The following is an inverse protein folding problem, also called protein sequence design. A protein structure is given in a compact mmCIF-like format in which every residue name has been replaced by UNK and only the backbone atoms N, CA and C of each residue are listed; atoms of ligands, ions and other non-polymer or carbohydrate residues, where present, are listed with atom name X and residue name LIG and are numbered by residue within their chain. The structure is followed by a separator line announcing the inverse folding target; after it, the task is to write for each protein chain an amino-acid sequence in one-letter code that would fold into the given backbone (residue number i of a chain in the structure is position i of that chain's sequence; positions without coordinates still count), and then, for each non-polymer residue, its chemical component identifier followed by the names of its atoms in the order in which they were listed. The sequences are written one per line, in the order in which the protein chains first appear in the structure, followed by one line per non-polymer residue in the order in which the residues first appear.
data_IF_941770919274
#
_entry.id   IF_941770919274
#
_cell.length_a   1.000
_cell.length_b   1.000
_cell.length_c   1.000
_cell.angle_alpha   90.00
_cell.angle_beta   90.00
_cell.angle_gamma   90.00
#
_symmetry.space_group_name_H-M   'P 1'
#
loop_
_entity.id
_entity.type
_entity.pdbx_description
1 polymer ?
#
# COMPACT_ATOMS: atom_id res chain seq x y z
N UNK A 1 11.83 -11.96 -23.59
CA UNK A 1 11.93 -10.72 -22.40
C UNK A 1 12.42 -9.04 -23.28
N UNK A 2 12.54 -9.27 -24.75
CA UNK A 2 12.39 -7.59 -24.89
C UNK A 2 11.38 -6.40 -24.70
N UNK A 3 10.16 -6.99 -24.66
CA UNK A 3 8.97 -6.44 -24.01
C UNK A 3 8.07 -6.49 -22.82
N UNK A 4 8.69 -6.93 -21.88
CA UNK A 4 8.48 -7.25 -20.10
C UNK A 4 8.39 -5.75 -19.77
N UNK A 5 9.80 -5.08 -19.95
CA UNK A 5 9.60 -4.16 -19.13
C UNK A 5 8.98 -2.64 -19.95
N UNK A 6 8.68 -2.88 -21.14
CA UNK A 6 7.66 -1.84 -21.98
C UNK A 6 6.18 -2.18 -21.40
N UNK A 7 5.58 -3.09 -21.35
CA UNK A 7 4.41 -3.58 -20.16
C UNK A 7 4.45 -3.41 -18.82
N UNK A 8 5.49 -3.71 -18.41
CA UNK A 8 5.78 -2.32 -17.02
C UNK A 8 5.84 -1.76 -17.01
N UNK A 9 6.52 -0.68 -17.54
CA UNK A 9 6.79 0.78 -17.86
C UNK A 9 4.93 1.17 -17.97
N UNK A 10 4.21 0.58 -19.06
CA UNK A 10 2.61 0.73 -19.59
C UNK A 10 1.83 0.84 -18.24
N UNK A 11 1.90 0.21 -17.77
CA UNK A 11 1.05 -0.63 -16.51
C UNK A 11 1.41 0.63 -15.33
N UNK A 12 2.94 0.86 -15.29
CA UNK A 12 3.04 2.14 -13.81
C UNK A 12 2.50 3.21 -14.62
N UNK A 13 2.99 3.35 -15.68
CA UNK A 13 2.54 4.72 -16.11
C UNK A 13 0.90 4.88 -16.16
N UNK A 14 0.41 3.97 -16.52
CA UNK A 14 -1.46 4.02 -16.10
C UNK A 14 -1.63 4.06 -14.42
N UNK A 15 -1.15 3.60 -14.31
CA UNK A 15 -1.84 3.50 -12.64
C UNK A 15 -1.29 4.74 -12.11
N UNK A 16 -0.17 5.76 -12.03
CA UNK A 16 0.24 6.94 -12.31
C UNK A 16 -0.37 7.89 -12.58
N UNK A 17 -1.12 7.95 -13.85
CA UNK A 17 -2.26 8.83 -14.76
C UNK A 17 -3.57 8.38 -14.02
N UNK A 18 -3.79 7.67 -13.89
CA UNK A 18 -4.78 6.91 -12.95
C UNK A 18 -4.97 7.64 -11.21
N UNK A 19 -3.94 7.34 -10.41
CA UNK A 19 -3.77 7.95 -9.16
C UNK A 19 -3.73 9.75 -9.02
N UNK A 20 -3.24 10.28 -10.55
CA UNK A 20 -3.13 12.05 -10.55
C UNK A 20 -4.02 12.54 -10.64
N UNK A 21 -4.78 11.86 -11.79
CA UNK A 21 -6.04 12.49 -12.22
C UNK A 21 -7.50 11.76 -11.77
N UNK A 22 -7.48 10.81 -10.67
CA UNK A 22 -8.38 10.41 -9.53
C UNK A 22 -8.72 11.84 -9.28
N UNK A 23 -10.13 11.57 -8.30
CA UNK A 23 -10.41 12.34 -7.29
C UNK A 23 -10.33 12.05 -6.46
N UNK A 24 -9.90 13.21 -5.33
CA UNK A 24 -9.51 13.23 -3.77
C UNK A 24 -8.76 11.64 -3.67
N UNK A 25 -9.65 10.91 -2.82
CA UNK A 25 -9.03 9.53 -2.64
C UNK A 25 -8.97 8.42 -3.33
N UNK A 26 -9.71 8.48 -4.59
CA UNK A 26 -10.17 7.24 -5.58
C UNK A 26 -8.81 7.21 -7.38
N UNK A 27 -9.11 6.61 -7.70
CA UNK A 27 -8.40 6.52 -8.99
C UNK A 27 -9.58 6.91 -10.12
N UNK A 28 -9.09 6.96 -11.19
CA UNK A 28 -9.61 7.47 -12.46
C UNK A 28 -11.27 6.57 -12.28
N UNK A 29 -11.00 5.18 -12.33
CA UNK A 29 -11.96 3.92 -12.24
C UNK A 29 -12.90 4.22 -11.42
N UNK A 30 -12.73 5.15 -10.46
CA UNK A 30 -13.56 5.53 -9.39
C UNK A 30 -13.39 4.31 -8.15
N UNK A 31 -12.26 3.64 -7.78
CA UNK A 31 -11.71 2.58 -6.94
C UNK A 31 -11.23 3.41 -5.80
N UNK A 32 -11.23 3.00 -4.38
CA UNK A 32 -9.95 3.96 -3.13
C UNK A 32 -9.04 3.56 -3.97
N UNK A 33 -7.78 4.73 -3.38
CA UNK A 33 -6.84 4.67 -3.85
C UNK A 33 -6.18 3.78 -3.13
N UNK A 34 -5.48 2.52 -3.33
CA UNK A 34 -4.50 1.69 -2.85
C UNK A 34 -5.69 0.58 -1.88
N UNK A 35 -6.49 -0.15 -2.89
CA UNK A 35 -7.81 -1.08 -2.09
C UNK A 35 -7.13 -1.41 -0.81
N UNK A 36 -6.25 -2.07 -0.33
CA UNK A 36 -6.00 -2.73 0.88
C UNK A 36 -5.34 -1.45 1.88
N UNK A 37 -4.95 -0.76 1.47
CA UNK A 37 -4.15 0.45 1.87
C UNK A 37 -5.19 0.98 3.10
N UNK A 38 -6.83 1.12 3.19
CA UNK A 38 -7.74 1.72 3.27
C UNK A 38 -7.60 1.07 4.73
N UNK A 39 -7.94 -0.09 4.79
CA UNK A 39 -7.84 -0.84 6.16
C UNK A 39 -6.29 -0.79 7.52
N UNK A 40 -5.35 -0.60 6.54
CA UNK A 40 -4.09 0.15 7.50
C UNK A 40 -4.19 1.15 8.00
N UNK A 41 -4.17 2.28 7.33
CA UNK A 41 -4.52 3.33 7.34
C UNK A 41 -5.99 3.81 8.64
N UNK A 42 -7.42 3.28 8.23
CA UNK A 42 -7.99 3.37 9.24
C UNK A 42 -7.77 2.72 10.47
N UNK A 43 -7.29 1.37 10.77
CA UNK A 43 -6.31 1.23 11.95
C UNK A 43 -5.44 2.19 12.87
N UNK A 44 -4.60 2.53 11.89
CA UNK A 44 -3.52 3.58 12.73
C UNK A 44 -4.91 4.81 13.13
N UNK A 45 -5.53 5.25 12.21
CA UNK A 45 -6.70 6.68 13.09
C UNK A 45 -6.95 5.85 14.23
N UNK A 46 -7.95 4.96 13.96
CA UNK A 46 -8.19 4.30 14.80
C UNK A 46 -7.62 4.04 16.19
N UNK A 47 -6.44 3.47 16.58
CA UNK A 47 -5.30 3.77 17.40
C UNK A 47 -4.79 5.41 17.80
N UNK A 48 -4.67 6.00 16.80
CA UNK A 48 -4.19 7.37 17.18
C UNK A 48 -5.72 8.15 17.75
N UNK A 49 -7.15 7.91 17.70
CA UNK A 49 -8.08 7.77 18.56
C UNK A 49 -8.10 7.61 19.73
N UNK A 50 -6.99 6.84 19.74
CA UNK A 50 -7.66 5.94 21.51
C UNK A 50 -8.66 4.91 21.58
N UNK A 51 -8.90 4.02 20.48
CA UNK A 51 -10.17 3.80 20.45
C UNK A 51 -10.03 2.50 19.81
N UNK A 52 -8.51 1.99 20.54
CA UNK A 52 -7.99 0.33 19.97
C UNK A 52 -8.77 -0.90 19.99
N UNK A 53 -9.59 -0.80 21.28
CA UNK A 53 -10.99 -1.54 21.38
C UNK A 53 -11.42 -1.95 20.09
N UNK A 54 -11.57 -0.88 19.49
CA UNK A 54 -13.04 -0.90 17.77
C UNK A 54 -11.91 -1.26 16.69
N UNK A 55 -10.84 -1.43 17.34
CA UNK A 55 -9.82 -2.01 15.69
C UNK A 55 -10.34 -3.26 15.09
N UNK A 56 -11.01 -3.87 15.40
CA UNK A 56 -11.89 -5.17 14.24
C UNK A 56 -13.38 -5.28 14.49
N UNK A 57 -13.71 -4.00 14.98
CA UNK A 57 -15.48 -3.87 14.97
C UNK A 57 -15.97 -3.46 13.61
N UNK A 58 -16.53 -4.02 13.08
CA UNK A 58 -17.09 -3.98 11.47
C UNK A 58 -17.70 -2.59 11.66
N UNK A 59 -18.33 -2.45 12.18
CA UNK A 59 -19.31 -1.32 11.73
C UNK A 59 -18.55 0.19 12.11
N UNK A 60 -17.65 0.11 13.22
CA UNK A 60 -17.07 1.19 13.33
C UNK A 60 -16.00 1.43 12.09
N UNK A 61 -14.90 0.67 11.88
CA UNK A 61 -14.46 0.67 10.65
C UNK A 61 -14.70 0.45 9.32
N UNK A 62 -16.17 0.12 8.97
CA UNK A 62 -16.77 0.73 8.03
C UNK A 62 -16.97 1.98 7.86
N UNK A 63 -17.87 2.95 9.12
CA UNK A 63 -17.96 3.86 8.61
C UNK A 63 -16.83 4.85 9.13
N UNK A 64 -15.72 4.54 9.25
CA UNK A 64 -13.88 5.04 9.67
C UNK A 64 -13.84 5.69 7.82
N UNK A 65 -13.74 4.24 7.22
CA UNK A 65 -13.10 4.34 5.91
C UNK A 65 -14.14 5.32 5.14
N UNK A 66 -15.58 5.10 5.63
CA UNK A 66 -16.48 5.75 4.19
C UNK A 66 -15.88 7.58 4.80
N UNK A 67 -16.22 7.99 6.15
CA UNK A 67 -15.01 9.08 6.73
C UNK A 67 -13.86 9.87 6.08
N UNK A 68 -12.83 8.71 5.74
CA UNK A 68 -11.79 8.88 5.32
C UNK A 68 -11.51 8.94 3.63
N UNK A 69 -12.24 8.27 3.24
CA UNK A 69 -12.72 8.35 1.67
C UNK A 69 -13.25 9.52 0.89
N UNK A 70 -13.90 9.64 2.17
CA UNK A 70 -15.09 11.52 1.75
C UNK A 70 -15.99 11.01 0.96
N UNK A 71 -16.49 9.75 0.75
CA UNK A 71 -17.87 9.31 -0.15
C UNK A 71 -18.34 7.70 0.48
N UNK A 72 -19.17 7.12 -0.86
CA UNK A 72 -19.68 6.10 -0.33
C UNK A 72 -19.24 4.86 -1.16
N UNK A 73 -19.41 3.75 -0.55
CA UNK A 73 -18.37 2.49 -1.34
C UNK A 73 -19.74 1.82 -2.34
N UNK A 74 -18.98 1.57 -3.54
CA UNK A 74 -19.77 1.79 -4.73
C UNK A 74 -20.81 0.82 -4.60
N UNK A 75 -20.48 -0.52 -3.69
CA UNK A 75 -21.57 -1.54 -3.28
C UNK A 75 -21.71 -0.83 -1.66
N UNK A 76 -22.67 -0.71 -1.03
CA UNK A 76 -23.00 -0.26 0.60
C UNK A 76 -22.59 -1.20 1.58
N UNK A 77 -22.95 -2.54 1.09
CA UNK A 77 -22.04 -3.90 2.24
C UNK A 77 -20.76 -4.20 2.15
N UNK A 78 -19.78 -3.26 1.29
CA UNK A 78 -18.40 -3.42 0.73
C UNK A 78 -17.28 -2.83 1.64
N UNK A 79 -16.54 -2.97 2.87
CA UNK A 79 -15.61 -2.55 2.90
C UNK A 79 -14.13 -3.19 3.24
N UNK A 80 -13.37 -2.95 3.72
CA UNK A 80 -11.43 -3.62 3.28
C UNK A 80 -11.21 -3.82 5.01
N UNK A 81 -11.78 -5.48 5.21
CA UNK A 81 -11.28 -5.61 6.38
C UNK A 81 -9.91 -5.76 7.10
N UNK A 82 -9.76 -5.73 8.40
CA UNK A 82 -8.40 -5.79 8.62
C UNK A 82 -8.42 -6.91 9.27
N UNK A 83 -7.46 -7.76 8.93
CA UNK A 83 -7.50 -9.25 8.52
C UNK A 83 -6.14 -9.78 9.53
N UNK A 84 -5.30 -8.61 9.79
CA UNK A 84 -3.76 -8.42 9.97
C UNK A 84 -3.39 -8.30 11.51
N UNK A 85 -2.42 -9.00 12.66
CA UNK A 85 -2.37 -8.82 13.30
C UNK A 85 -2.23 -7.56 13.96
N UNK A 86 -2.51 -6.91 15.09
CA UNK A 86 -3.12 -5.21 15.21
C UNK A 86 -1.06 -5.21 15.29
N UNK A 87 -0.03 -5.69 15.23
CA UNK A 87 1.70 -5.11 15.40
C UNK A 87 1.40 -4.86 13.95
N UNK A 88 1.16 -4.68 12.80
CA UNK A 88 0.98 -4.04 11.40
C UNK A 88 1.03 -3.62 11.34
N UNK A 89 -0.39 -2.62 12.42
CA UNK A 89 -0.71 -1.19 12.63
C UNK A 89 0.13 -0.74 12.61
N UNK A 90 1.37 -0.67 13.67
CA UNK A 90 2.39 -0.14 14.34
C UNK A 90 2.99 1.35 12.73
N UNK A 91 2.78 0.83 11.33
CA UNK A 91 3.95 2.27 10.77
C UNK A 91 2.98 3.02 10.22
N UNK A 92 1.24 2.56 10.30
CA UNK A 92 -0.07 3.27 10.27
C UNK A 92 -0.59 4.61 11.01
N UNK A 93 0.23 4.25 12.40
CA UNK A 93 0.06 5.21 13.76
C UNK A 93 0.86 6.34 13.15
N UNK A 94 2.28 6.64 12.73
CA UNK A 94 2.47 7.51 11.76
C UNK A 94 2.30 7.97 10.52
N UNK A 95 1.75 7.02 9.91
CA UNK A 95 1.30 7.51 8.68
C UNK A 95 -0.42 8.26 8.42
N UNK A 96 -0.95 7.90 9.06
CA UNK A 96 -2.46 8.02 9.32
C UNK A 96 -2.43 9.52 10.02
N UNK A 97 -1.39 10.02 10.24
CA UNK A 97 -1.58 11.55 10.73
C UNK A 97 -1.76 12.50 9.41
N UNK A 98 -1.12 11.98 8.28
CA UNK A 98 -1.22 12.70 7.18
C UNK A 98 -2.25 12.51 6.08
N UNK A 99 -2.96 12.99 5.06
CA UNK A 99 -4.12 13.14 4.82
C UNK A 99 -3.79 11.91 3.25
N UNK A 100 -4.84 11.11 3.41
CA UNK A 100 -4.87 9.81 2.80
C UNK A 100 -4.16 9.19 1.81
N UNK A 101 -4.43 10.02 0.59
CA UNK A 101 -3.48 10.10 -0.48
C UNK A 101 -2.42 10.57 -0.44
N UNK A 102 -1.61 11.29 0.82
CA UNK A 102 -0.33 11.18 0.67
C UNK A 102 0.18 9.98 1.49
N UNK A 103 -0.59 9.97 2.61
CA UNK A 103 -0.05 8.50 3.63
C UNK A 103 0.46 7.22 2.43
N UNK A 104 -0.51 6.97 1.73
CA UNK A 104 -0.62 6.11 0.85
C UNK A 104 0.66 5.91 -0.49
N UNK A 105 0.79 7.74 -0.83
CA UNK A 105 2.41 7.42 -1.52
C UNK A 105 3.40 7.64 -0.41
N UNK A 106 3.25 8.03 0.30
CA UNK A 106 4.76 7.78 1.37
C UNK A 106 4.71 6.23 1.77
N UNK A 107 3.78 5.32 1.62
CA UNK A 107 3.59 3.79 2.08
C UNK A 107 4.12 3.22 1.00
N UNK A 108 3.65 3.60 -0.45
CA UNK A 108 4.11 2.98 -1.82
C UNK A 108 6.11 3.21 -2.13
N UNK A 109 6.33 4.58 -1.54
CA UNK A 109 7.84 4.55 -1.40
C UNK A 109 8.00 4.14 -0.53
N UNK A 110 7.56 3.87 0.63
CA UNK A 110 8.87 3.03 1.38
C UNK A 110 8.56 1.54 0.93
N UNK A 111 7.30 1.03 -0.10
CA UNK A 111 7.36 -0.60 -0.49
C UNK A 111 8.83 -0.18 -1.41
N UNK A 112 8.61 0.34 -2.36
CA UNK A 112 10.01 0.64 -3.26
C UNK A 112 11.22 0.77 -2.73
N UNK A 113 11.64 1.35 -1.60
CA UNK A 113 12.79 1.39 -0.74
C UNK A 113 13.10 -0.36 -0.08
N UNK A 114 11.96 -1.03 -0.08
CA UNK A 114 11.83 -2.11 1.18
C UNK A 114 12.67 -2.93 -0.43
N UNK A 115 11.95 -3.00 -1.41
CA UNK A 115 12.18 -3.94 -2.90
C UNK A 115 14.08 -3.45 -2.93
N UNK A 116 13.96 -2.20 -3.03
CA UNK A 116 15.38 -1.42 -3.21
C UNK A 116 16.41 -2.34 -2.04
N UNK A 117 16.22 -2.02 -1.34
CA UNK A 117 17.18 -2.66 0.69
C UNK A 117 17.22 -3.64 0.37
N UNK A 118 16.24 -4.86 -0.19
CA UNK A 118 16.43 -6.28 -0.24
C UNK A 118 17.16 -6.59 -1.38
N UNK A 119 17.13 -6.26 -2.41
CA UNK A 119 18.03 -6.27 -3.60
C UNK A 119 19.46 -6.23 -2.64
N UNK A 120 19.66 -5.00 -1.98
CA UNK A 120 21.12 -4.51 -1.60
C UNK A 120 21.88 -5.63 -1.07
N UNK A 121 20.82 -6.50 0.07
CA UNK A 121 21.32 -7.32 0.77
C UNK A 121 21.57 -8.77 0.05
N UNK A 122 20.97 -8.81 -1.38
CA UNK A 122 21.74 -9.91 -1.62
C UNK A 122 22.60 -10.29 -2.63
N UNK A 123 23.32 -9.00 -1.92
CA UNK A 123 25.00 -9.33 -2.87
C UNK A 123 24.94 -9.20 -4.31
N UNK A 124 24.10 -8.63 -5.16
CA UNK A 124 23.88 -9.26 -6.58
C UNK A 124 25.13 -7.67 -7.86
N UNK A 125 25.50 -8.68 -8.78
CA UNK A 125 26.16 -7.71 -9.37
C UNK A 125 25.94 -6.50 -9.52
N UNK A 126 24.31 -6.10 -10.21
CA UNK A 126 23.98 -5.56 -10.76
C UNK A 126 22.35 -4.62 -9.73
N UNK A 127 22.40 -4.70 -8.99
CA UNK A 127 21.51 -4.10 -8.06
C UNK A 127 20.40 -3.00 -8.46
N UNK A 128 20.58 -2.18 -9.43
CA UNK A 128 19.91 -1.72 -10.06
C UNK A 128 19.00 -1.96 -11.35
N UNK A 129 19.85 -3.01 -11.81
CA UNK A 129 19.15 -3.63 -13.33
C UNK A 129 18.22 -4.62 -12.71
N UNK A 130 18.69 -5.57 -11.13
CA UNK A 130 17.66 -6.19 -10.85
C UNK A 130 16.23 -5.14 -10.23
N UNK A 131 16.60 -4.56 -9.60
CA UNK A 131 15.76 -3.67 -9.44
C UNK A 131 14.32 -2.84 -10.05
N UNK A 132 15.14 -2.64 -11.51
CA UNK A 132 14.23 -2.42 -12.85
C UNK A 132 13.65 -3.47 -13.50
N UNK A 133 14.22 -4.52 -13.00
CA UNK A 133 13.51 -6.20 -13.58
C UNK A 133 12.32 -6.25 -12.64
N UNK A 134 12.42 -5.98 -10.88
CA UNK A 134 11.55 -6.36 -10.25
C UNK A 134 9.86 -5.82 -10.33
N UNK A 135 10.16 -4.12 -11.05
CA UNK A 135 9.31 -3.33 -11.11
C UNK A 135 8.39 -4.16 -12.30
N UNK A 136 8.45 -4.63 -13.21
CA UNK A 136 8.33 -5.16 -14.15
C UNK A 136 7.55 -6.42 -14.35
N UNK A 137 7.98 -7.13 -13.03
CA UNK A 137 7.04 -8.22 -12.63
C UNK A 137 5.81 -7.74 -11.48
N UNK A 138 4.61 -7.98 -12.36
CA UNK A 138 3.35 -7.89 -11.72
C UNK A 138 2.86 -8.12 -10.32
N UNK A 139 3.55 -8.73 -9.60
CA UNK A 139 2.95 -8.98 -8.31
C UNK A 139 3.34 -8.03 -7.44
N UNK A 140 4.55 -7.59 -7.79
CA UNK A 140 5.16 -6.04 -7.43
C UNK A 140 4.85 -5.21 -7.37
N UNK A 141 4.29 -4.81 -8.75
CA UNK A 141 3.28 -3.55 -9.01
C UNK A 141 1.77 -3.75 -7.93
N UNK A 142 1.56 -5.13 -8.21
CA UNK A 142 0.08 -5.17 -7.16
C UNK A 142 -0.04 -5.01 -6.02
N UNK A 143 1.04 -5.36 -5.08
CA UNK A 143 1.29 -5.14 -3.78
C UNK A 143 1.69 -3.10 -3.59
N UNK A 144 2.14 -2.75 -4.66
CA UNK A 144 2.47 -1.18 -3.96
C UNK A 144 1.06 -0.38 -4.48
N UNK A 145 0.58 -0.97 -5.83
CA UNK A 145 -0.67 -0.24 -6.46
C UNK A 145 -2.19 -0.40 -5.37
N UNK A 146 -1.88 -1.97 -4.54
CA UNK A 146 -2.95 -2.00 -3.30
C UNK A 146 -2.69 -1.54 -2.30
N UNK A 147 -1.27 -1.28 -1.81
CA UNK A 147 -0.85 -0.57 -0.82
C UNK A 147 -0.66 -1.94 0.32
N UNK A 148 -0.26 -3.07 -0.45
CA UNK A 148 0.08 -4.14 0.48
C UNK A 148 0.86 -4.17 1.38
N UNK A 149 1.42 -4.79 2.92
CA UNK A 149 2.07 -5.00 3.78
C UNK A 149 3.22 -6.32 3.67
N UNK A 150 2.88 -6.65 2.23
CA UNK A 150 3.85 -7.89 1.95
C UNK A 150 5.22 -7.16 1.40
N UNK A 151 5.29 -5.82 1.10
CA UNK A 151 6.67 -5.30 0.95
C UNK A 151 7.72 -5.00 2.52
N UNK A 152 7.00 -4.90 2.98
CA UNK A 152 7.34 -4.57 4.54
C UNK A 152 7.70 -6.11 5.37
N UNK A 153 7.17 -7.37 5.01
CA UNK A 153 7.32 -8.23 5.35
C UNK A 153 8.47 -9.01 4.16
N UNK A 154 8.89 -8.75 3.54
CA UNK A 154 10.18 -8.99 2.46
C UNK A 154 10.95 -7.49 3.37
N UNK A 155 11.34 -6.71 3.50
CA UNK A 155 12.29 -6.35 4.03
C UNK A 155 12.65 -6.88 5.29
N UNK A 156 11.58 -6.68 6.23
CA UNK A 156 12.16 -7.63 7.15
C UNK A 156 12.49 -8.89 7.30
N UNK A 157 12.20 -9.99 6.21
CA UNK A 157 12.56 -11.09 6.23
C UNK A 157 14.16 -11.18 5.73
N UNK A 158 14.16 -9.75 4.90
CA UNK A 158 15.83 -10.29 4.11
C UNK A 158 16.64 -9.43 5.07
N UNK A 159 16.54 -8.71 6.12
CA UNK A 159 16.87 -8.37 7.06
C UNK A 159 17.51 -9.63 8.25
N UNK A 160 16.13 -10.46 8.48
CA UNK A 160 16.57 -11.85 9.24
C UNK A 160 17.21 -12.67 8.16
N UNK A 161 17.72 -12.51 7.20
CA UNK A 161 18.14 -13.46 6.47
C UNK A 161 19.68 -13.42 6.22
N UNK A 162 20.06 -11.80 6.70
CA UNK A 162 21.64 -11.12 6.49
C UNK A 162 21.77 -10.73 7.91
N UNK A 163 21.27 -11.23 8.73
CA UNK A 163 22.04 -10.74 10.44
C UNK A 163 21.87 -11.96 11.27
#
# INVERSE_FOLDING_TARGET
MKYAWLIGGAVWFAWFVSISFGTSNYDLAGQPLGGDYIDFHAAGVTINRGESDLLYDFDYQRLLQLEILGGEFSEPDVYYALITPPHYSFPFIFLSRFPYKVSFILWSLLGLGFIFASILLTETEDPKRVFLWSLSYFPIFAAISYGQNSLLSLGLFSLVYFF
#
